data_IF_505463671467
#
_entry.id   IF_505463671467
#
_cell.length_a   1.000
_cell.length_b   1.000
_cell.length_c   1.000
_cell.angle_alpha   90.00
_cell.angle_beta   90.00
_cell.angle_gamma   90.00
#
_symmetry.space_group_name_H-M   'P 1'
#
loop_
_entity.id
_entity.type
_entity.pdbx_description
1 polymer ?
#
# COMPACT_ATOMS: atom_id res chain seq x y z
N UNK A 1 1.35 -20.40 -1.61
CA UNK A 1 2.02 -19.10 -1.70
C UNK A 1 1.09 -18.04 -1.74
N UNK A 2 1.36 -16.73 -1.45
CA UNK A 2 0.04 -16.17 -1.31
C UNK A 2 -0.06 -15.49 -2.90
N UNK A 3 -1.52 -15.10 -3.41
CA UNK A 3 -1.86 -14.45 -4.10
C UNK A 3 -2.08 -12.64 -3.91
N UNK A 4 -1.39 -12.05 -4.63
CA UNK A 4 -1.58 -10.45 -4.26
C UNK A 4 -2.06 -9.59 -4.86
N UNK A 5 -3.16 -8.93 -4.72
CA UNK A 5 -3.06 -7.39 -5.57
C UNK A 5 -2.63 -6.18 -5.13
N UNK A 6 -2.36 -5.74 -6.10
CA UNK A 6 -1.83 -4.33 -5.77
C UNK A 6 -2.68 -3.35 -6.65
N UNK A 7 -3.67 -1.87 -5.58
CA UNK A 7 -3.93 -0.71 -5.96
C UNK A 7 -2.77 0.23 -6.11
N UNK A 8 -2.75 1.26 -6.97
CA UNK A 8 -1.88 2.01 -7.60
C UNK A 8 -2.34 3.01 -8.37
N UNK A 9 -2.30 4.06 -8.56
CA UNK A 9 -2.87 5.49 -8.83
C UNK A 9 -1.97 6.20 -10.17
N UNK A 10 -0.46 5.97 -9.56
CA UNK A 10 0.04 6.97 -10.21
C UNK A 10 0.88 5.63 -10.76
N UNK A 11 3.01 6.57 -10.87
CA UNK A 11 4.32 6.17 -10.90
C UNK A 11 4.11 4.79 -10.84
N UNK A 12 3.26 3.84 -9.43
CA UNK A 12 3.80 2.26 -9.44
C UNK A 12 4.93 2.37 -8.97
N UNK A 13 6.22 3.29 -8.11
CA UNK A 13 7.35 2.89 -7.49
C UNK A 13 7.18 1.86 -6.60
N UNK A 14 6.18 2.41 -5.41
CA UNK A 14 5.95 0.69 -4.62
C UNK A 14 5.93 -0.91 -5.01
N UNK A 15 4.63 -0.64 -6.05
CA UNK A 15 4.30 -1.11 -7.37
C UNK A 15 5.71 -2.47 -7.42
N UNK A 16 6.24 -1.67 -8.21
CA UNK A 16 7.84 -1.99 -8.81
C UNK A 16 9.11 -2.76 -7.76
N UNK A 17 9.02 -2.32 -6.81
CA UNK A 17 9.93 -2.47 -5.17
C UNK A 17 9.55 -3.97 -4.52
N UNK A 18 7.81 -3.98 -5.11
CA UNK A 18 7.59 -5.46 -4.55
C UNK A 18 7.26 -6.50 -5.52
N UNK A 19 7.42 -5.93 -6.83
CA UNK A 19 7.27 -6.83 -8.10
C UNK A 19 8.53 -7.56 -7.83
N UNK A 20 10.01 -6.67 -7.40
CA UNK A 20 11.07 -6.95 -7.68
C UNK A 20 11.46 -8.25 -6.66
N UNK A 21 11.44 -7.79 -5.31
CA UNK A 21 11.64 -8.41 -4.26
C UNK A 21 10.98 -10.04 -4.70
N UNK A 22 9.85 -9.80 -5.21
CA UNK A 22 8.86 -11.09 -5.65
C UNK A 22 9.71 -12.16 -6.33
N UNK A 23 9.71 -11.28 -7.27
CA UNK A 23 11.04 -12.41 -8.72
C UNK A 23 12.27 -12.67 -8.15
N UNK A 24 12.85 -11.81 -7.38
CA UNK A 24 14.15 -12.47 -6.64
C UNK A 24 13.80 -13.41 -5.83
N UNK A 25 12.20 -13.72 -5.23
CA UNK A 25 12.80 -14.95 -4.28
C UNK A 25 12.59 -14.38 -3.25
N UNK A 26 12.59 -13.24 -2.79
CA UNK A 26 12.85 -12.61 -1.29
C UNK A 26 11.46 -12.35 -0.35
N UNK A 27 10.47 -12.42 -1.23
CA UNK A 27 8.85 -12.51 -1.03
C UNK A 27 8.45 -14.15 -1.55
N UNK A 28 7.49 -14.81 -0.81
CA UNK A 28 7.42 -16.16 -1.00
C UNK A 28 5.76 -15.94 -1.20
N UNK A 29 5.23 -14.67 -2.66
CA UNK A 29 4.11 -14.35 -3.14
C UNK A 29 4.13 -14.17 -4.60
N UNK A 30 3.03 -13.49 -4.82
CA UNK A 30 3.03 -13.38 -6.71
C UNK A 30 1.63 -12.63 -6.68
N UNK A 31 2.56 -11.22 -7.06
CA UNK A 31 1.56 -10.19 -7.68
C UNK A 31 0.45 -10.89 -8.80
N UNK A 32 -0.64 -11.84 -8.88
CA UNK A 32 -1.55 -11.75 -9.70
C UNK A 32 -2.64 -10.56 -10.75
N UNK A 33 -2.93 -9.63 -9.92
CA UNK A 33 -3.52 -8.42 -10.40
C UNK A 33 -3.05 -6.85 -9.98
N UNK A 34 -2.88 -6.12 -10.46
CA UNK A 34 -3.49 -4.57 -10.43
C UNK A 34 -4.49 -4.12 -10.69
N UNK A 35 -5.11 -3.17 -9.79
CA UNK A 35 -6.24 -2.38 -9.80
C UNK A 35 -5.63 -0.79 -10.03
N UNK A 36 -6.13 -0.44 -11.10
CA UNK A 36 -6.08 1.26 -10.55
C UNK A 36 -7.27 2.43 -10.99
N UNK A 37 -7.42 3.39 -10.67
CA UNK A 37 -8.34 4.21 -11.33
C UNK A 37 -8.38 5.21 -12.76
N UNK A 38 -7.23 5.06 -12.99
CA UNK A 38 -6.36 5.67 -14.06
C UNK A 38 -5.80 4.75 -14.92
N UNK A 39 -6.12 4.79 -16.16
CA UNK A 39 -6.01 3.71 -16.91
C UNK A 39 -4.63 3.74 -17.98
N UNK A 40 -3.86 4.88 -17.31
CA UNK A 40 -2.67 5.68 -17.99
C UNK A 40 -2.15 5.86 -17.16
N UNK A 41 -1.76 5.05 -16.04
CA UNK A 41 -1.01 5.17 -14.65
C UNK A 41 0.85 4.31 -15.02
N UNK A 42 1.78 5.13 -14.35
CA UNK A 42 2.79 3.98 -14.74
C UNK A 42 2.85 2.48 -14.21
N UNK A 43 1.72 2.41 -12.85
CA UNK A 43 1.56 1.28 -12.64
C UNK A 43 1.27 -0.10 -13.94
N UNK A 44 0.11 0.97 -14.55
CA UNK A 44 -0.71 -0.42 -15.43
C UNK A 44 0.36 -0.52 -16.62
N UNK A 45 0.94 0.87 -17.32
CA UNK A 45 2.17 0.58 -18.09
C UNK A 45 2.82 -0.57 -17.72
N UNK A 46 3.61 -0.69 -16.48
CA UNK A 46 4.40 -1.66 -15.81
C UNK A 46 3.73 -3.09 -15.71
N UNK A 47 2.98 -3.06 -15.37
CA UNK A 47 2.04 -4.39 -15.23
C UNK A 47 1.93 -5.02 -16.45
N UNK A 48 1.31 -4.37 -17.69
CA UNK A 48 1.19 -4.78 -18.62
C UNK A 48 2.65 -5.22 -19.60
N UNK A 49 3.77 -4.51 -19.41
CA UNK A 49 4.89 -5.07 -19.35
C UNK A 49 5.24 -6.27 -18.94
N UNK A 50 5.09 -6.08 -17.97
CA UNK A 50 5.17 -7.67 -16.50
C UNK A 50 4.77 -8.82 -16.83
N UNK A 51 3.37 -8.87 -18.13
CA UNK A 51 2.57 -9.44 -18.57
C UNK A 51 1.66 -9.93 -16.65
N UNK A 52 1.24 -9.29 -16.09
CA UNK A 52 0.48 -9.27 -14.57
C UNK A 52 -0.95 -8.66 -15.18
N UNK A 53 -1.76 -9.39 -14.94
CA UNK A 53 -3.39 -8.80 -15.16
C UNK A 53 -3.65 -7.08 -14.70
N UNK A 54 -4.22 -6.60 -15.48
CA UNK A 54 -5.24 -5.56 -14.57
C UNK A 54 -6.32 -5.04 -15.21
N UNK A 55 -6.74 -4.42 -14.08
CA UNK A 55 -8.07 -3.86 -13.78
C UNK A 55 -8.37 -2.38 -13.31
N UNK A 56 -9.06 -1.81 -14.73
CA UNK A 56 -9.28 -0.26 -14.65
C UNK A 56 -10.66 -0.06 -14.11
N UNK A 57 -10.60 0.48 -12.49
CA UNK A 57 -12.01 0.49 -11.84
C UNK A 57 -12.28 1.89 -11.54
N UNK A 58 -12.72 2.63 -12.49
CA UNK A 58 -13.18 3.99 -12.52
C UNK A 58 -14.84 4.26 -12.77
N UNK A 59 -15.58 5.66 -12.64
CA UNK A 59 -16.54 6.05 -13.01
C UNK A 59 -17.16 5.86 -14.39
N UNK A 60 -15.91 6.23 -15.28
CA UNK A 60 -15.86 6.24 -16.59
C UNK A 60 -16.05 5.18 -17.32
N UNK A 61 -15.12 3.77 -16.88
CA UNK A 61 -15.32 2.05 -17.32
C UNK A 61 -17.12 1.69 -16.07
N UNK A 62 -17.56 2.54 -15.44
CA UNK A 62 -18.34 1.49 -14.46
C UNK A 62 -19.31 2.69 -14.02
N UNK A 63 -20.25 3.29 -14.51
CA UNK A 63 -21.00 4.29 -14.23
C UNK A 63 -21.85 4.69 -12.51
N UNK A 64 -22.39 2.86 -12.48
CA UNK A 64 -22.78 2.71 -11.18
C UNK A 64 -22.15 2.01 -10.02
N UNK A 65 -21.84 2.93 -9.18
CA UNK A 65 -21.23 2.48 -7.87
C UNK A 65 -21.34 1.21 -7.39
N UNK A 66 -22.13 0.76 -7.29
CA UNK A 66 -22.76 -0.54 -6.92
C UNK A 66 -21.90 -1.64 -8.01
N UNK A 67 -22.31 -1.97 -8.89
CA UNK A 67 -21.95 -2.49 -10.47
C UNK A 67 -20.01 -2.72 -10.04
N UNK A 68 -19.67 -1.17 -10.11
CA UNK A 68 -18.57 -1.03 -9.60
C UNK A 68 -17.82 -2.02 -9.03
N UNK A 69 -18.31 -1.77 -7.49
CA UNK A 69 -18.20 -2.70 -6.12
C UNK A 69 -18.43 -4.11 -6.61
N UNK A 70 -19.27 -4.77 -7.01
CA UNK A 70 -19.44 -6.20 -7.34
C UNK A 70 -18.43 -6.46 -7.82
N UNK A 71 -17.71 -5.89 -9.38
CA UNK A 71 -17.29 -5.98 -10.26
C UNK A 71 -15.85 -6.24 -9.53
N UNK A 72 -15.19 -5.41 -8.94
CA UNK A 72 -14.20 -5.29 -8.21
C UNK A 72 -14.30 -6.42 -7.35
N UNK A 73 -15.06 -6.76 -6.27
CA UNK A 73 -14.87 -8.21 -5.41
C UNK A 73 -14.88 -9.19 -6.04
N UNK A 74 -15.64 -9.17 -7.15
CA UNK A 74 -15.68 -10.69 -8.02
C UNK A 74 -14.39 -11.48 -8.48
N UNK A 75 -13.51 -9.81 -9.46
CA UNK A 75 -12.30 -10.20 -9.70
C UNK A 75 -11.39 -10.20 -8.94
N UNK A 76 -11.56 -9.84 -7.29
CA UNK A 76 -10.44 -10.17 -6.19
C UNK A 76 -11.01 -11.71 -5.79
N UNK A 77 -12.23 -12.32 -5.69
CA UNK A 77 -12.60 -13.90 -5.55
C UNK A 77 -11.89 -14.58 -6.81
N UNK A 78 -12.12 -14.45 -7.69
CA UNK A 78 -11.74 -15.32 -9.15
C UNK A 78 -10.60 -15.59 -8.83
N UNK A 79 -9.51 -14.37 -9.12
CA UNK A 79 -7.96 -14.37 -8.80
C UNK A 79 -7.45 -14.81 -7.13
N UNK A 80 -8.15 -15.14 -6.50
CA UNK A 80 -8.21 -15.85 -5.17
C UNK A 80 -7.16 -14.90 -4.20
N UNK A 81 -7.42 -13.92 -4.47
CA UNK A 81 -6.87 -12.75 -3.56
C UNK A 81 -6.41 -13.29 -2.17
N UNK A 82 -5.17 -13.00 -1.48
CA UNK A 82 -4.82 -13.52 -0.29
C UNK A 82 -4.42 -12.22 0.71
N UNK A 83 -4.27 -11.16 -0.24
CA UNK A 83 -3.52 -9.95 0.53
C UNK A 83 -4.00 -8.49 -0.89
N UNK A 84 -4.20 -7.24 -0.56
CA UNK A 84 -4.42 -6.14 -1.12
C UNK A 84 -3.07 -5.49 -0.82
N UNK A 85 -2.46 -4.79 -1.44
CA UNK A 85 -0.97 -3.97 -1.14
C UNK A 85 -1.94 -3.06 -2.02
N UNK A 86 -2.34 -1.78 -0.79
CA UNK A 86 -2.12 -0.49 -1.44
C UNK A 86 -0.97 0.43 -1.69
N UNK A 87 -0.74 1.15 -2.82
CA UNK A 87 0.72 1.37 -3.27
C UNK A 87 0.41 2.48 -4.00
N UNK A 88 0.13 3.87 -3.31
CA UNK A 88 -0.42 4.93 -3.55
C UNK A 88 -1.96 5.02 -4.14
N UNK A 89 -3.07 4.35 -3.64
CA UNK A 89 -3.96 4.53 -4.68
C UNK A 89 -4.67 5.43 -3.73
N UNK A 90 -5.41 6.39 -4.39
CA UNK A 90 -6.22 7.71 -4.12
C UNK A 90 -7.70 7.82 -3.56
N UNK A 91 -8.33 6.27 -3.91
CA UNK A 91 -9.31 6.20 -3.74
C UNK A 91 -9.83 5.12 -2.29
N UNK A 92 -10.76 5.89 -1.77
CA UNK A 92 -11.25 4.65 -0.56
C UNK A 92 -11.88 3.54 -0.92
N UNK A 93 -11.26 2.54 -0.50
CA UNK A 93 -11.94 0.81 -0.73
C UNK A 93 -13.52 0.99 -0.02
N UNK A 94 -13.88 0.34 -0.88
CA UNK A 94 -15.88 0.01 -0.53
C UNK A 94 -15.66 -0.80 0.66
N UNK A 95 -16.53 -0.51 1.77
CA UNK A 95 -16.94 -1.35 2.85
C UNK A 95 -16.89 -2.90 2.78
N UNK A 96 -17.56 -2.98 1.73
CA UNK A 96 -17.49 -5.23 1.29
C UNK A 96 -16.34 -5.23 0.94
N UNK A 97 -15.39 -4.97 0.60
CA UNK A 97 -14.01 -5.25 0.07
C UNK A 97 -13.33 -5.35 1.75
N UNK A 98 -13.33 -3.55 2.06
CA UNK A 98 -13.04 -4.28 3.73
C UNK A 98 -13.32 -5.17 4.36
N UNK A 99 -14.36 -5.57 5.00
CA UNK A 99 -14.96 -6.30 5.62
C UNK A 99 -14.70 -8.24 4.83
N UNK A 100 -14.44 -8.13 3.58
CA UNK A 100 -14.47 -9.23 3.12
C UNK A 100 -12.76 -9.83 3.17
N UNK A 101 -11.58 -8.60 3.18
CA UNK A 101 -10.49 -9.02 3.22
C UNK A 101 -10.11 -8.36 4.64
N UNK A 102 -10.77 -8.40 5.55
CA UNK A 102 -10.26 -7.77 7.19
C UNK A 102 -9.07 -8.50 7.39
N UNK A 103 -8.15 -8.14 7.91
CA UNK A 103 -6.43 -7.91 8.47
C UNK A 103 -5.64 -8.41 7.10
N UNK A 104 -6.66 -8.32 5.76
CA UNK A 104 -5.57 -9.00 4.75
C UNK A 104 -5.74 -7.55 3.49
N UNK A 105 -5.95 -6.56 3.70
CA UNK A 105 -5.67 -4.97 2.99
C UNK A 105 -4.60 -3.99 4.56
N UNK A 106 -3.50 -4.19 3.47
CA UNK A 106 -2.33 -3.22 4.25
C UNK A 106 -2.17 -1.98 2.80
N UNK A 107 -1.62 -0.94 3.64
CA UNK A 107 -1.57 0.46 2.75
C UNK A 107 -0.45 1.17 3.58
N UNK A 108 0.56 1.32 2.86
CA UNK A 108 1.38 2.72 2.84
C UNK A 108 1.78 4.25 2.88
N UNK A 109 2.04 4.22 3.56
CA UNK A 109 1.66 6.07 4.03
C UNK A 109 3.02 6.66 4.78
N UNK A 110 3.75 7.87 3.68
CA UNK A 110 4.35 8.10 3.85
C UNK A 110 4.57 9.01 4.78
N UNK A 111 4.26 8.79 6.20
CA UNK A 111 4.79 9.79 7.10
C UNK A 111 4.29 9.03 8.76
N UNK A 112 4.67 9.65 9.69
CA UNK A 112 4.20 8.54 10.97
C UNK A 112 3.00 8.84 11.46
N UNK A 113 1.90 7.76 11.34
CA UNK A 113 0.54 7.80 11.58
C UNK A 113 0.73 8.06 13.15
N UNK A 114 -0.83 8.39 13.86
CA UNK A 114 -1.86 9.29 12.64
C UNK A 114 -1.57 10.86 12.12
N UNK A 115 -0.24 11.02 12.41
CA UNK A 115 0.29 12.57 11.97
C UNK A 115 0.42 12.49 10.55
N UNK A 116 -0.13 13.68 9.92
CA UNK A 116 -0.20 13.38 8.61
C UNK A 116 -0.90 12.60 8.05
N UNK A 117 -1.90 12.09 7.90
CA UNK A 117 -2.78 11.07 7.70
C UNK A 117 -4.15 11.73 7.19
N UNK A 118 -5.00 10.59 6.87
CA UNK A 118 -6.47 10.87 6.39
C UNK A 118 -6.49 11.70 5.22
N UNK A 119 -7.82 12.16 5.07
CA UNK A 119 -8.61 12.49 3.60
C UNK A 119 -8.00 13.82 3.57
N UNK A 120 -7.15 13.79 2.35
CA UNK A 120 -6.55 14.84 1.64
C UNK A 120 -5.01 15.02 1.89
N UNK A 121 -4.81 14.50 2.84
CA UNK A 121 -3.09 14.03 2.76
C UNK A 121 -2.26 12.57 1.72
N UNK A 122 -1.97 12.90 0.63
CA UNK A 122 -1.57 11.76 -0.12
C UNK A 122 -0.35 12.49 -0.75
N UNK A 123 0.31 11.71 -1.38
CA UNK A 123 1.60 11.96 -2.29
C UNK A 123 2.19 13.25 -1.69
N UNK A 124 2.65 14.29 -2.74
CA UNK A 124 3.45 15.33 -2.22
C UNK A 124 3.05 16.33 -1.16
N UNK A 125 1.55 16.14 -0.81
CA UNK A 125 1.05 16.83 0.05
C UNK A 125 1.23 16.91 1.18
N UNK A 126 1.87 15.19 1.67
CA UNK A 126 2.31 14.79 3.02
C UNK A 126 3.39 15.49 3.26
N UNK A 127 4.23 15.59 2.41
CA UNK A 127 5.39 16.05 2.39
C UNK A 127 5.52 17.59 2.62
N UNK A 128 4.65 18.30 1.82
CA UNK A 128 4.53 19.79 1.78
C UNK A 128 3.80 20.20 3.63
N UNK A 129 2.88 19.53 4.01
CA UNK A 129 2.26 19.68 5.40
C UNK A 129 4.05 19.16 6.34
N UNK A 130 4.61 18.32 6.35
CA UNK A 130 5.64 17.49 6.77
C UNK A 130 6.75 19.32 7.58
N UNK A 131 6.70 19.43 5.92
CA UNK A 131 8.22 20.63 5.97
C UNK A 131 7.68 21.43 6.98
N UNK A 132 6.14 22.20 6.31
CA UNK A 132 5.18 23.70 6.77
C UNK A 132 5.17 23.31 8.53
N UNK A 133 4.77 22.60 9.00
CA UNK A 133 4.85 22.17 10.58
C UNK A 133 6.00 22.37 11.41
N UNK A 134 7.21 22.14 10.73
CA UNK A 134 8.94 22.24 11.48
C UNK A 134 8.87 20.84 12.27
N UNK A 135 8.60 19.75 12.11
CA UNK A 135 8.51 18.54 12.99
C UNK A 135 10.21 18.33 12.46
N UNK A 136 10.12 17.78 13.51
CA UNK A 136 11.99 17.35 13.20
C UNK A 136 12.20 15.48 12.76
N UNK A 137 10.82 14.94 12.66
CA UNK A 137 10.91 13.22 12.76
C UNK A 137 9.64 13.46 11.19
N UNK A 138 9.75 13.09 10.37
CA UNK A 138 8.70 12.54 9.48
C UNK A 138 8.97 10.79 9.30
N UNK A 139 8.58 9.65 8.49
CA UNK A 139 8.84 8.64 8.40
C UNK A 139 7.91 7.91 7.43
N UNK A 140 8.04 6.77 7.55
CA UNK A 140 6.86 5.16 7.01
C UNK A 140 5.94 4.77 8.08
N UNK A 141 4.67 4.62 7.50
CA UNK A 141 4.07 3.91 8.11
C UNK A 141 2.87 2.50 7.33
N UNK A 142 3.05 1.25 7.97
CA UNK A 142 2.78 0.18 6.63
C UNK A 142 1.53 0.00 7.91
N UNK A 143 0.39 -0.13 7.41
CA UNK A 143 -1.07 -0.38 8.11
C UNK A 143 -1.80 -1.04 8.04
N UNK A 144 -2.82 -1.69 8.66
CA UNK A 144 -3.94 -2.53 7.76
C UNK A 144 -4.89 -1.55 7.84
N UNK A 145 -6.08 -1.94 6.73
CA UNK A 145 -6.81 -0.64 6.20
C UNK A 145 -7.97 -0.93 7.03
N UNK A 146 -8.66 -0.18 7.54
CA UNK A 146 -9.68 -0.32 7.76
C UNK A 146 -11.66 0.98 6.87
N UNK A 147 -11.80 1.47 7.65
CA UNK A 147 -13.57 1.79 6.49
C UNK A 147 -12.87 3.13 6.57
N UNK A 148 -11.52 4.02 7.27
CA UNK A 148 -11.10 5.56 7.21
C UNK A 148 -9.81 5.36 6.41
N UNK A 149 -9.71 6.78 6.08
CA UNK A 149 -8.61 6.96 5.72
C UNK A 149 -7.34 6.68 6.77
N UNK A 150 -6.30 6.33 6.50
CA UNK A 150 -4.91 6.10 7.32
C UNK A 150 -5.22 6.02 9.13
N UNK A 151 -6.43 4.89 9.14
CA UNK A 151 -6.70 4.77 10.58
C UNK A 151 -6.53 3.59 11.11
N UNK A 152 -6.52 2.46 9.98
CA UNK A 152 -6.06 1.32 10.58
C UNK A 152 -5.13 1.08 11.83
N UNK A 153 -5.25 -0.45 12.07
CA UNK A 153 -4.04 -0.50 12.69
C UNK A 153 -2.57 -0.94 12.32
N UNK A 154 -1.57 0.01 12.81
CA UNK A 154 -0.28 0.10 12.61
C UNK A 154 0.21 -1.38 12.61
N UNK A 155 0.90 -1.99 11.42
CA UNK A 155 1.66 -3.19 11.78
C UNK A 155 3.71 -2.27 12.13
N UNK A 156 4.28 -1.64 11.18
CA UNK A 156 5.42 -1.24 11.08
C UNK A 156 5.86 0.02 10.95
N UNK A 157 6.37 1.32 11.68
CA UNK A 157 6.88 2.40 11.16
C UNK A 157 8.36 2.53 11.47
N UNK A 158 8.45 3.30 10.58
CA UNK A 158 10.21 3.78 10.42
C UNK A 158 10.79 5.05 10.20
N UNK A 159 11.36 5.48 11.04
CA UNK A 159 11.50 6.94 11.07
C UNK A 159 12.62 7.57 10.72
N UNK A 160 12.09 8.78 10.14
CA UNK A 160 13.18 9.81 9.24
C UNK A 160 13.66 11.28 9.68
N UNK A 161 14.84 11.61 9.88
CA UNK A 161 14.88 13.02 10.38
C UNK A 161 14.89 13.87 9.12
N UNK A 162 13.53 14.93 9.76
CA UNK A 162 13.37 16.29 8.69
C UNK A 162 14.50 17.03 8.82
N UNK A 163 15.19 17.46 7.53
CA UNK A 163 16.29 17.86 7.96
C UNK A 163 15.94 19.74 7.85
N UNK A 164 17.02 20.80 8.09
CA UNK A 164 16.32 22.21 7.97
C UNK A 164 16.11 22.62 6.54
N UNK A 165 17.32 21.70 5.73
CA UNK A 165 17.20 22.44 4.50
C UNK A 165 16.27 21.39 3.82
N UNK A 166 14.98 20.51 4.10
CA UNK A 166 14.41 19.96 3.23
C UNK A 166 13.35 20.49 2.65
N UNK A 167 12.81 20.67 1.06
CA UNK A 167 12.10 20.82 0.33
C UNK A 167 11.21 19.49 0.66
N UNK A 168 10.16 19.64 0.25
CA UNK A 168 8.74 18.71 0.23
C UNK A 168 9.32 17.87 -0.95
N UNK A 169 10.19 18.06 -2.08
CA UNK A 169 10.51 16.77 -2.80
C UNK A 169 11.96 16.18 -2.52
N UNK A 170 12.48 16.85 -1.79
CA UNK A 170 13.71 16.40 -0.87
C UNK A 170 13.93 15.22 0.45
N UNK A 171 12.77 15.75 0.86
CA UNK A 171 12.20 14.72 2.32
C UNK A 171 11.06 13.41 1.25
N UNK A 172 10.41 13.72 0.28
CA UNK A 172 9.58 12.84 -0.50
C UNK A 172 10.59 11.40 -1.29
N UNK A 173 12.07 12.24 -1.85
CA UNK A 173 12.79 11.16 -2.34
C UNK A 173 13.35 10.49 -1.10
N UNK A 174 13.64 11.37 0.08
CA UNK A 174 13.78 10.07 1.00
C UNK A 174 13.25 9.16 1.70
N UNK A 175 11.92 9.99 1.81
CA UNK A 175 10.64 8.80 2.20
C UNK A 175 10.92 7.67 1.53
N UNK A 176 10.91 8.17 0.20
CA UNK A 176 10.65 6.49 -0.81
C UNK A 176 11.30 5.69 -0.79
N UNK A 177 12.76 6.19 -0.43
CA UNK A 177 13.93 4.72 0.10
C UNK A 177 13.45 4.19 1.03
N UNK A 178 12.98 4.31 1.78
CA UNK A 178 12.81 4.09 3.38
C UNK A 178 11.05 2.81 2.53
N UNK A 179 10.25 3.81 2.48
CA UNK A 179 9.09 2.83 1.52
C UNK A 179 9.29 1.74 0.65
N UNK A 180 10.53 1.33 -0.05
CA UNK A 180 10.91 0.47 -1.51
C UNK A 180 11.55 -0.63 0.08
N UNK A 181 12.13 -0.34 1.37
CA UNK A 181 12.41 -1.55 2.23
C UNK A 181 11.35 -1.22 2.78
N UNK A 182 10.83 -0.99 3.64
CA UNK A 182 9.50 -1.33 4.80
C UNK A 182 8.29 -1.95 4.18
N UNK A 183 8.10 -1.48 2.88
CA UNK A 183 6.84 -2.23 2.56
C UNK A 183 6.59 -3.55 2.04
N UNK A 184 8.36 -3.87 1.40
CA UNK A 184 8.70 -5.52 0.90
C UNK A 184 8.40 -6.23 2.29
N UNK A 185 9.21 -5.84 3.32
CA UNK A 185 9.25 -6.37 4.55
C UNK A 185 8.36 -6.76 5.40
N UNK A 186 7.04 -5.75 5.13
CA UNK A 186 6.08 -6.34 5.55
C UNK A 186 4.97 -7.32 4.95
N UNK A 187 5.44 -7.21 3.61
CA UNK A 187 4.30 -7.95 2.78
C UNK A 187 5.25 -9.46 2.81
N UNK A 188 6.65 -9.59 3.29
CA UNK A 188 6.99 -10.93 3.20
C UNK A 188 6.51 -10.90 4.46
N UNK A 189 6.40 -10.44 5.55
CA UNK A 189 6.07 -11.43 6.89
C UNK A 189 5.00 -11.81 6.64
N UNK A 190 3.66 -10.80 6.11
CA UNK A 190 2.19 -11.64 5.82
C UNK A 190 2.54 -12.99 4.90
N UNK A 191 2.99 -13.45 4.15
CA UNK A 191 3.31 -14.09 3.41
C UNK A 191 3.98 -15.40 3.44
N UNK A 192 4.52 -15.11 4.54
CA UNK A 192 5.22 -16.11 5.99
C UNK A 192 4.65 -16.29 6.94
N UNK A 193 3.27 -15.98 6.72
CA UNK A 193 2.39 -15.78 7.99
C UNK A 193 3.03 -15.83 9.70
N UNK A 194 3.64 -14.40 9.57
CA UNK A 194 4.44 -14.10 11.12
C UNK A 194 4.35 -12.52 11.57
N UNK A 195 2.67 -12.06 11.17
CA UNK A 195 2.27 -11.09 11.47
C UNK A 195 1.08 -12.05 12.36
N UNK A 196 1.34 -11.75 13.43
CA UNK A 196 0.56 -12.30 14.80
C UNK A 196 -0.06 -11.06 15.45
N UNK A 197 -1.32 -11.74 16.29
CA UNK A 197 -2.41 -10.48 17.09
C UNK A 197 -1.84 -10.87 18.90
N UNK A 198 -1.23 -9.89 19.23
CA UNK A 198 -1.40 -9.53 20.59
C UNK A 198 -1.52 -8.44 21.44
N UNK A 199 -3.10 -8.19 22.26
CA UNK A 199 -3.57 -7.49 22.55
C UNK A 199 -4.01 -6.45 21.99
N UNK A 200 -4.44 -6.88 21.07
CA UNK A 200 -5.67 -6.29 19.54
C UNK A 200 -4.74 -5.17 18.95
N UNK A 201 -3.04 -5.81 18.67
CA UNK A 201 -1.77 -5.24 17.91
C UNK A 201 -0.96 -6.25 17.21
N UNK A 202 -1.16 -5.86 15.90
CA UNK A 202 -0.41 -6.84 14.77
C UNK A 202 1.08 -6.63 15.48
N UNK A 203 2.08 -7.71 15.44
CA UNK A 203 3.27 -7.70 15.80
C UNK A 203 3.73 -8.89 14.66
N UNK A 204 5.05 -8.03 13.63
CA UNK A 204 5.71 -9.15 13.26
C UNK A 204 6.50 -9.97 14.10
N UNK A 205 6.60 -11.52 13.80
CA UNK A 205 7.42 -11.98 14.85
C UNK A 205 9.03 -12.12 14.12
N UNK A 206 9.33 -12.41 14.25
CA UNK A 206 11.04 -12.70 14.41
C UNK A 206 11.25 -13.72 14.05
N UNK A 207 11.77 -14.17 13.21
CA UNK A 207 12.55 -15.60 12.49
C UNK A 207 13.63 -15.56 12.81
N UNK A 208 13.40 -16.74 14.19
CA UNK A 208 14.66 -17.08 14.87
C UNK A 208 15.15 -18.28 13.62
N UNK A 209 16.14 -17.47 13.06
CA UNK A 209 17.10 -18.23 12.14
C UNK A 209 17.59 -19.29 12.78
N UNK A 210 17.46 -20.99 12.71
CA UNK A 210 17.73 -22.31 13.65
C UNK A 210 19.21 -22.21 12.18
#
# INVERSE_FOLDING_TARGET
MKNIAVFASGGGSNFKSLHYQIKSGEIPGRIVLIVSNNPNSGAIKYARENNIFTLIINNVRYENPVDREKFLLQALIDNEINLICLAGYMNLLPKSIVHQYNNCIMNIHPSLLPRFGGKGFYGIKVHEAVVASGVEESGVTVHFVDEEYDHGKIILQEKIKVLSEDTAETLAERVLKVEHELYPQVVKAFCEDRIIWENNHPIIEVSIAN
#
